data_IF_954777730514
#
_entry.id   IF_954777730514
#
_cell.length_a   1.000
_cell.length_b   1.000
_cell.length_c   1.000
_cell.angle_alpha   90.00
_cell.angle_beta   90.00
_cell.angle_gamma   90.00
#
_symmetry.space_group_name_H-M   'P 1'
#
loop_
_entity.id
_entity.type
_entity.pdbx_description
1 polymer ?
#
# COMPACT_ATOMS: atom_id res chain seq x y z
N UNK A 1 11.47 33.88 -26.32
CA UNK A 1 11.58 33.80 -25.50
C UNK A 1 10.78 32.69 -24.37
N UNK A 2 9.36 32.92 -24.77
CA UNK A 2 8.51 32.59 -23.80
C UNK A 2 8.65 30.46 -24.40
N UNK A 3 9.12 30.14 -25.11
CA UNK A 3 9.36 28.81 -25.26
C UNK A 3 10.48 28.19 -24.68
N UNK A 4 11.77 29.00 -25.22
CA UNK A 4 12.79 28.32 -24.02
C UNK A 4 12.46 27.84 -22.47
N UNK A 5 11.79 29.14 -21.91
CA UNK A 5 11.29 29.03 -20.78
C UNK A 5 10.34 27.80 -20.45
N UNK A 6 9.14 27.69 -21.16
CA UNK A 6 8.61 26.51 -20.97
C UNK A 6 8.92 24.93 -21.34
N UNK A 7 9.89 25.43 -22.51
CA UNK A 7 10.95 23.45 -22.25
C UNK A 7 11.75 23.25 -21.15
N UNK A 8 12.14 24.64 -20.67
CA UNK A 8 12.66 24.44 -19.49
C UNK A 8 12.41 23.68 -18.54
N UNK A 9 10.66 24.29 -18.29
CA UNK A 9 9.98 23.93 -16.90
C UNK A 9 9.62 22.40 -17.19
N UNK A 10 9.52 21.83 -18.49
CA UNK A 10 8.73 20.92 -18.91
C UNK A 10 9.97 19.75 -18.69
N UNK A 11 11.36 20.02 -18.89
CA UNK A 11 12.94 19.09 -18.61
C UNK A 11 12.75 18.86 -17.25
N UNK A 12 12.54 20.31 -16.52
CA UNK A 12 12.43 19.99 -14.75
C UNK A 12 11.65 19.11 -14.12
N UNK A 13 10.68 19.32 -14.72
CA UNK A 13 9.17 18.57 -14.03
C UNK A 13 9.66 16.65 -14.38
N UNK A 14 10.25 16.52 -14.95
CA UNK A 14 10.57 15.63 -16.09
C UNK A 14 11.60 14.87 -15.01
N UNK A 15 12.68 15.49 -14.79
CA UNK A 15 13.64 15.53 -14.17
C UNK A 15 13.15 15.17 -12.57
N UNK A 16 12.42 16.34 -12.15
CA UNK A 16 12.10 15.94 -10.81
C UNK A 16 11.20 14.66 -10.34
N UNK A 17 10.44 14.41 -11.73
CA UNK A 17 9.50 13.14 -11.50
C UNK A 17 10.29 11.85 -11.39
N UNK A 18 11.35 11.74 -12.25
CA UNK A 18 12.40 10.62 -12.37
C UNK A 18 13.39 10.33 -11.28
N UNK A 19 12.87 11.17 -10.38
CA UNK A 19 14.46 11.19 -9.39
C UNK A 19 13.67 10.54 -8.27
N UNK A 20 12.54 10.20 -8.11
CA UNK A 20 11.63 9.44 -7.22
C UNK A 20 11.66 7.61 -6.93
N UNK A 21 11.76 7.51 -5.63
CA UNK A 21 12.31 6.09 -5.47
C UNK A 21 11.18 4.95 -5.39
N UNK A 22 9.66 5.59 -5.76
CA UNK A 22 9.18 4.50 -6.08
C UNK A 22 8.49 4.64 -7.78
N UNK A 23 9.60 3.25 -8.20
CA UNK A 23 9.48 2.59 -9.66
C UNK A 23 8.11 2.50 -10.32
N UNK A 24 6.89 2.15 -9.18
CA UNK A 24 5.53 1.68 -9.37
C UNK A 24 4.94 3.00 -9.70
N UNK A 25 4.50 3.86 -8.91
CA UNK A 25 3.86 5.12 -8.49
C UNK A 25 4.42 6.09 -9.30
N UNK A 26 5.64 6.13 -9.75
CA UNK A 26 6.29 7.20 -10.69
C UNK A 26 5.66 7.08 -12.16
N UNK A 27 5.48 5.67 -12.56
CA UNK A 27 5.81 5.51 -14.29
C UNK A 27 4.30 6.52 -14.53
N UNK A 28 3.50 6.72 -14.17
CA UNK A 28 2.10 7.42 -14.35
C UNK A 28 2.53 8.70 -14.73
N UNK A 29 3.25 9.58 -13.16
CA UNK A 29 3.50 10.49 -13.42
C UNK A 29 4.99 11.03 -14.37
N UNK A 30 5.66 10.22 -14.67
CA UNK A 30 6.76 9.99 -15.51
C UNK A 30 5.88 9.96 -17.08
N UNK A 31 5.30 9.36 -17.30
CA UNK A 31 4.12 9.55 -18.22
C UNK A 31 3.62 10.62 -18.31
N UNK A 32 3.16 11.35 -18.09
CA UNK A 32 2.31 12.71 -18.35
C UNK A 32 3.25 13.71 -18.31
N UNK A 33 4.58 13.79 -17.95
CA UNK A 33 5.60 14.29 -18.11
C UNK A 33 6.03 14.40 -19.27
N UNK A 34 6.20 13.09 -19.41
CA UNK A 34 6.93 12.57 -20.54
C UNK A 34 5.90 13.18 -22.24
N UNK A 35 4.27 12.93 -22.06
CA UNK A 35 3.49 13.67 -22.83
C UNK A 35 3.20 14.76 -22.85
N UNK A 36 3.20 16.11 -22.12
CA UNK A 36 3.59 17.19 -22.19
C UNK A 36 4.62 17.97 -22.70
N UNK A 37 5.91 17.47 -22.29
CA UNK A 37 7.50 17.60 -23.24
C UNK A 37 6.87 17.64 -24.74
N UNK A 38 6.49 16.26 -24.90
CA UNK A 38 6.31 16.01 -26.53
C UNK A 38 5.41 17.40 -27.24
N UNK A 39 3.92 17.06 -26.45
CA UNK A 39 3.23 18.33 -26.61
C UNK A 39 3.84 19.39 -26.95
N UNK A 40 4.27 20.43 -25.64
CA UNK A 40 5.00 21.46 -25.84
C UNK A 40 6.14 21.45 -27.00
N UNK A 41 7.02 20.42 -27.21
CA UNK A 41 7.88 20.48 -28.46
C UNK A 41 6.98 20.54 -29.53
N UNK A 42 6.09 19.79 -30.18
CA UNK A 42 5.16 19.92 -31.33
C UNK A 42 4.24 21.41 -31.19
N UNK A 43 4.12 21.97 -30.33
CA UNK A 43 3.54 23.27 -30.57
C UNK A 43 4.70 24.58 -31.04
N UNK A 44 6.06 23.81 -30.37
CA UNK A 44 7.01 24.94 -31.11
C UNK A 44 7.15 24.61 -32.28
N UNK A 45 7.11 23.83 -32.41
CA UNK A 45 7.86 23.50 -34.00
C UNK A 45 6.63 24.11 -35.06
N UNK A 46 5.32 23.70 -34.61
CA UNK A 46 4.11 24.50 -35.59
C UNK A 46 4.39 26.00 -35.61
N UNK A 47 4.79 26.99 -34.44
CA UNK A 47 4.49 28.12 -34.26
C UNK A 47 6.12 28.63 -35.34
N UNK A 48 7.03 27.66 -35.38
CA UNK A 48 8.45 28.21 -35.87
C UNK A 48 8.01 27.94 -37.23
N UNK A 49 7.31 26.88 -37.36
CA UNK A 49 7.28 26.84 -39.31
C UNK A 49 6.02 27.62 -40.02
N UNK A 50 5.19 28.27 -38.67
CA UNK A 50 4.24 29.17 -39.05
C UNK A 50 4.25 30.45 -38.67
N UNK A 51 4.95 31.61 -39.64
CA UNK A 51 5.41 32.76 -39.01
C UNK A 51 4.06 33.55 -39.03
N UNK A 52 2.72 33.05 -39.61
CA UNK A 52 1.55 33.89 -39.68
C UNK A 52 0.85 34.18 -38.25
N UNK A 53 1.27 33.12 -37.39
CA UNK A 53 0.36 33.43 -35.67
C UNK A 53 0.70 34.56 -34.67
N UNK A 54 0.12 35.17 -34.50
CA UNK A 54 0.04 36.31 -33.27
C UNK A 54 0.83 35.54 -32.00
N UNK A 55 1.54 36.56 -31.10
CA UNK A 55 2.03 36.64 -30.15
C UNK A 55 0.97 36.21 -29.23
N UNK A 56 0.24 36.83 -29.12
CA UNK A 56 -0.94 36.79 -28.18
C UNK A 56 -1.84 34.69 -28.41
N UNK A 57 -2.18 34.39 -29.84
CA UNK A 57 -2.49 33.07 -29.71
C UNK A 57 -0.92 32.02 -29.62
N UNK A 58 -0.40 32.19 -29.34
CA UNK A 58 0.86 31.45 -28.80
C UNK A 58 0.79 31.62 -27.12
N UNK A 59 0.48 32.89 -26.55
CA UNK A 59 1.07 32.55 -25.33
C UNK A 59 -0.76 31.97 -24.68
N UNK A 60 -1.23 32.20 -25.29
CA UNK A 60 -2.96 31.52 -25.00
C UNK A 60 -2.88 29.94 -25.03
N UNK A 61 -2.26 29.47 -26.71
CA UNK A 61 -2.13 27.74 -26.39
C UNK A 61 -1.26 27.33 -25.15
N UNK A 62 -0.29 28.03 -24.66
CA UNK A 62 0.93 27.81 -24.08
C UNK A 62 0.31 27.49 -22.31
N UNK A 63 -0.83 28.61 -21.98
CA UNK A 63 -1.31 28.63 -21.13
C UNK A 63 -2.43 27.56 -20.97
N UNK A 64 -3.32 27.32 -22.10
CA UNK A 64 -3.99 25.74 -22.11
C UNK A 64 -3.78 24.79 -21.82
N UNK A 65 -2.45 24.69 -22.59
CA UNK A 65 -1.16 23.47 -22.33
C UNK A 65 -1.10 23.42 -20.59
N UNK A 66 -0.33 24.02 -20.08
CA UNK A 66 0.29 24.49 -18.58
C UNK A 66 -0.92 23.95 -17.56
N UNK A 67 -2.04 24.59 -18.05
CA UNK A 67 -3.44 24.40 -17.34
C UNK A 67 -3.48 22.93 -17.55
N UNK A 68 -3.69 22.27 -18.49
CA UNK A 68 -3.69 20.90 -18.66
C UNK A 68 -3.25 19.85 -17.62
N UNK A 69 -1.65 20.41 -18.14
CA UNK A 69 -0.56 19.79 -17.61
C UNK A 69 -0.25 19.53 -15.65
N UNK A 70 -0.99 20.48 -15.21
CA UNK A 70 -1.03 21.10 -13.35
C UNK A 70 -2.21 20.20 -13.14
N UNK A 71 -3.15 20.28 -14.28
CA UNK A 71 -4.69 19.71 -13.68
C UNK A 71 -4.39 18.18 -13.60
N UNK A 72 -3.48 17.56 -14.59
CA UNK A 72 -3.44 16.10 -14.75
C UNK A 72 -2.40 15.62 -13.46
N UNK A 73 -1.42 16.58 -13.49
CA UNK A 73 -0.28 16.25 -12.13
C UNK A 73 -1.11 16.06 -10.92
N UNK A 74 -1.80 17.32 -10.38
CA UNK A 74 -2.44 16.58 -9.02
C UNK A 74 -3.11 15.72 -9.22
N UNK A 75 -4.13 15.43 -10.06
CA UNK A 75 -5.07 13.92 -9.93
C UNK A 75 -4.27 13.51 -9.97
N UNK A 76 -3.13 12.75 -10.64
CA UNK A 76 -1.78 12.26 -10.26
C UNK A 76 -1.22 12.11 -9.42
N UNK A 77 -1.08 13.18 -8.37
CA UNK A 77 -0.18 12.95 -6.94
C UNK A 77 -1.52 12.79 -6.28
N UNK A 78 -2.62 13.05 -6.27
CA UNK A 78 -3.57 12.96 -5.16
C UNK A 78 -3.66 11.04 -5.39
N UNK A 79 -3.89 10.93 -6.47
CA UNK A 79 -4.23 9.19 -6.21
C UNK A 79 -3.43 8.45 -6.14
N UNK A 80 -1.93 8.59 -6.42
CA UNK A 80 -0.51 8.34 -5.96
C UNK A 80 -1.00 8.36 -4.45
N UNK A 81 -1.24 9.68 -3.70
CA UNK A 81 -1.11 9.62 -2.17
C UNK A 81 -1.95 8.51 -2.03
N UNK A 82 -3.74 8.55 -2.31
CA UNK A 82 -4.48 7.48 -2.03
C UNK A 82 -3.76 6.01 -1.84
N UNK A 83 -3.41 5.48 -3.10
CA UNK A 83 -2.10 4.36 -3.13
C UNK A 83 -1.44 4.05 -2.40
N UNK A 84 -0.40 4.85 -2.24
CA UNK A 84 0.60 4.91 -0.98
C UNK A 84 0.28 4.92 0.85
N UNK A 85 -0.70 5.70 0.83
CA UNK A 85 -1.37 5.22 2.81
C UNK A 85 -2.26 3.99 1.87
N UNK A 86 -2.89 3.36 1.02
CA UNK A 86 -3.00 2.04 1.03
C UNK A 86 -1.99 1.17 1.56
N UNK A 87 -1.10 1.12 0.57
CA UNK A 87 0.61 -0.28 0.81
C UNK A 87 0.85 0.16 1.93
N UNK A 88 0.99 1.31 2.46
CA UNK A 88 1.59 1.61 4.20
C UNK A 88 0.65 1.02 5.30
N UNK A 89 -0.35 1.14 4.93
CA UNK A 89 -1.60 0.14 5.70
C UNK A 89 -1.49 -0.89 5.86
N UNK A 90 -1.41 -1.55 4.55
CA UNK A 90 -1.25 -3.00 3.96
C UNK A 90 -0.18 -3.63 4.61
N UNK A 91 0.88 -2.84 4.66
CA UNK A 91 2.03 -3.10 4.89
C UNK A 91 2.23 -3.37 6.93
N UNK A 92 1.68 -2.81 7.61
CA UNK A 92 1.51 -2.35 8.48
C UNK A 92 0.91 -3.47 9.23
N UNK A 93 -0.56 -3.96 8.85
CA UNK A 93 -1.65 -4.81 9.07
C UNK A 93 -0.93 -6.24 8.56
N UNK A 94 -0.04 -6.74 7.47
CA UNK A 94 0.91 -7.71 7.34
C UNK A 94 1.95 -8.00 8.49
N UNK A 95 2.62 -6.37 8.97
CA UNK A 95 3.44 -6.97 10.16
C UNK A 95 2.90 -7.56 11.36
N UNK A 96 1.34 -7.04 11.73
CA UNK A 96 0.47 -8.11 12.74
C UNK A 96 0.74 -9.39 12.80
N UNK A 97 0.36 -9.55 11.10
CA UNK A 97 0.32 -11.23 11.10
C UNK A 97 1.60 -11.56 10.98
N UNK A 98 2.69 -11.28 10.52
CA UNK A 98 4.22 -12.05 10.82
C UNK A 98 4.26 -11.66 12.61
N UNK A 99 4.12 -10.94 13.15
CA UNK A 99 4.34 -11.00 14.99
C UNK A 99 3.45 -11.61 15.31
N UNK A 100 2.41 -12.14 15.25
CA UNK A 100 1.52 -13.34 15.67
C UNK A 100 2.29 -14.87 15.31
N UNK A 101 2.75 -15.26 14.24
CA UNK A 101 3.61 -16.11 14.18
C UNK A 101 4.92 -16.44 14.46
N UNK A 102 5.62 -14.90 14.56
CA UNK A 102 7.13 -14.95 15.34
C UNK A 102 6.46 -15.12 16.98
N UNK A 103 5.86 -14.68 17.69
CA UNK A 103 5.64 -15.02 19.16
C UNK A 103 5.15 -16.09 19.41
N UNK A 104 4.30 -16.87 18.56
CA UNK A 104 3.70 -18.45 18.60
C UNK A 104 5.29 -19.46 18.24
N UNK A 105 5.98 -19.07 17.23
CA UNK A 105 6.88 -19.79 17.03
C UNK A 105 8.10 -19.05 18.53
N UNK A 106 8.13 -18.11 18.97
CA UNK A 106 9.44 -17.98 20.60
C UNK A 106 8.66 -19.21 21.32
N UNK A 107 7.80 -19.16 21.31
CA UNK A 107 6.46 -19.95 22.55
C UNK A 107 7.22 -21.36 22.42
N UNK A 108 7.15 -21.89 21.01
CA UNK A 108 7.54 -23.16 20.25
C UNK A 108 9.01 -23.52 20.73
N UNK A 109 9.94 -22.58 20.47
CA UNK A 109 11.32 -22.83 20.32
C UNK A 109 11.85 -22.73 22.47
N UNK A 110 10.62 -22.32 23.09
CA UNK A 110 11.12 -22.29 24.74
C UNK A 110 10.16 -23.47 24.84
N UNK A 111 9.60 -24.55 24.05
CA UNK A 111 8.53 -25.46 24.69
C UNK A 111 9.21 -26.80 25.14
N UNK A 112 9.14 -27.15 26.59
CA UNK A 112 9.75 -28.33 26.81
C UNK A 112 8.50 -29.49 27.03
N UNK A 113 7.22 -29.00 26.41
CA UNK A 113 6.59 -29.95 25.95
C UNK A 113 6.21 -30.75 24.99
N UNK A 114 6.14 -31.87 25.01
CA UNK A 114 5.63 -32.32 23.25
C UNK A 114 4.24 -32.21 22.58
N UNK A 115 3.74 -31.59 23.72
CA UNK A 115 2.11 -31.79 23.56
C UNK A 115 1.99 -30.35 23.06
N UNK A 116 2.24 -29.38 24.21
CA UNK A 116 2.15 -27.78 23.90
C UNK A 116 3.04 -27.30 22.21
N UNK A 117 3.89 -28.14 22.53
CA UNK A 117 4.16 -27.88 20.68
C UNK A 117 3.64 -28.42 19.82
N UNK A 118 3.04 -29.86 20.01
CA UNK A 118 1.90 -29.77 18.62
C UNK A 118 0.53 -28.64 18.75
N UNK A 119 0.32 -28.48 19.92
CA UNK A 119 -0.95 -27.06 19.92
C UNK A 119 -0.34 -26.09 19.15
N UNK A 120 0.21 -25.78 19.52
CA UNK A 120 1.16 -24.25 19.06
C UNK A 120 1.11 -24.62 17.38
N UNK A 121 2.25 -25.82 17.09
CA UNK A 121 1.90 -25.65 15.64
C UNK A 121 0.38 -25.61 14.76
N UNK A 122 -0.18 -26.59 15.60
CA UNK A 122 -1.43 -26.45 15.15
C UNK A 122 -2.41 -25.12 14.97
N UNK A 123 -1.85 -24.15 16.12
CA UNK A 123 -2.37 -23.10 15.83
C UNK A 123 -1.05 -21.67 14.84
N UNK A 124 -0.17 -22.24 14.73
CA UNK A 124 0.43 -21.71 13.89
C UNK A 124 0.00 -21.40 12.14
N UNK A 125 -0.53 -23.13 12.15
CA UNK A 125 -1.07 -23.82 10.84
C UNK A 125 -2.37 -23.18 10.40
N UNK A 126 -3.02 -23.00 11.32
CA UNK A 126 -4.54 -22.42 11.10
C UNK A 126 -4.12 -20.23 10.46
N UNK A 127 -3.65 -19.87 11.76
CA UNK A 127 -3.28 -18.41 11.31
C UNK A 127 -2.60 -18.50 9.73
N UNK A 128 -2.15 -19.34 9.65
CA UNK A 128 -1.03 -19.19 7.85
C UNK A 128 -2.19 -19.76 6.58
N UNK A 129 -3.50 -20.23 7.38
CA UNK A 129 -4.21 -20.94 6.28
C UNK A 129 -4.96 -19.45 5.99
N UNK A 130 -5.19 -18.09 6.84
CA UNK A 130 -6.07 -16.91 6.96
C UNK A 130 -5.21 -16.24 6.05
N UNK A 131 -6.45 -15.04 5.01
CA UNK A 131 -5.62 -14.31 4.63
C UNK A 131 -4.74 -13.54 5.01
N UNK A 132 -3.10 -12.71 4.95
CA UNK A 132 -2.62 -11.86 5.49
C UNK A 132 -2.73 -10.62 6.02
N UNK A 133 -3.63 -10.32 4.66
CA UNK A 133 -3.87 -9.34 4.16
C UNK A 133 -5.20 -8.52 5.56
N UNK A 134 -5.21 -7.54 6.29
CA UNK A 134 -5.60 -6.70 7.20
C UNK A 134 -6.76 -5.84 6.66
N UNK A 135 -7.78 -5.40 7.03
CA UNK A 135 -8.49 -4.39 6.30
C UNK A 135 -9.48 -3.61 7.89
N UNK A 136 -9.77 -2.19 7.95
CA UNK A 136 -10.83 -1.71 8.92
C UNK A 136 -12.11 -2.95 9.22
N UNK A 137 -12.43 -3.40 8.66
CA UNK A 137 -13.50 -4.87 9.22
C UNK A 137 -13.09 -5.67 10.01
N UNK A 138 -11.92 -6.14 10.02
CA UNK A 138 -11.15 -7.53 10.85
C UNK A 138 -10.45 -6.76 12.17
N UNK A 139 -10.45 -5.41 11.90
CA UNK A 139 -9.34 -4.82 13.12
C UNK A 139 -10.07 -5.51 14.84
N UNK A 140 -11.12 -5.54 14.75
CA UNK A 140 -11.44 -5.97 16.28
C UNK A 140 -11.06 -7.27 16.67
N UNK A 141 -11.04 -7.94 15.81
CA UNK A 141 -10.92 -9.48 15.55
C UNK A 141 -8.98 -9.83 15.68
N UNK A 142 -8.39 -8.64 14.71
CA UNK A 142 -7.23 -8.98 15.12
C UNK A 142 -6.80 -8.74 16.69
N UNK A 143 -7.07 -7.40 16.72
CA UNK A 143 -6.95 -7.55 18.48
C UNK A 143 -7.09 -8.10 19.40
N UNK A 144 -8.12 -8.84 19.27
CA UNK A 144 -8.48 -9.95 19.84
C UNK A 144 -7.44 -11.17 19.95
N UNK A 145 -7.73 -11.69 18.52
CA UNK A 145 -5.92 -12.06 18.10
C UNK A 145 -4.68 -11.61 19.18
N UNK A 146 -4.45 -10.85 18.82
CA UNK A 146 -3.29 -10.44 19.62
C UNK A 146 -3.28 -10.52 20.98
N UNK A 147 -4.83 -10.30 21.50
CA UNK A 147 -4.79 -10.08 23.17
C UNK A 147 -4.85 -11.73 23.22
N UNK A 148 -5.59 -12.83 23.05
CA UNK A 148 -5.19 -14.05 23.39
C UNK A 148 -3.63 -14.51 23.34
N UNK A 149 -3.04 -14.14 21.64
CA UNK A 149 -1.31 -14.91 22.04
C UNK A 149 -0.87 -14.01 22.87
N UNK A 150 -0.48 -12.68 23.52
CA UNK A 150 -0.53 -11.90 24.59
C UNK A 150 -0.29 -12.63 26.07
N UNK A 151 -1.71 -12.63 25.83
CA UNK A 151 -2.46 -13.47 27.42
C UNK A 151 -1.72 -14.84 27.44
N UNK A 152 -1.55 -16.10 26.65
CA UNK A 152 -0.79 -17.16 26.70
C UNK A 152 0.25 -16.95 26.56
N UNK A 153 1.40 -15.88 26.01
CA UNK A 153 2.63 -15.72 26.45
C UNK A 153 2.98 -15.78 27.81
N UNK A 154 2.36 -14.45 28.54
CA UNK A 154 1.92 -14.53 29.97
C UNK A 154 2.20 -15.28 30.63
N UNK A 155 0.98 -16.55 30.42
CA UNK A 155 0.89 -17.34 31.35
C UNK A 155 1.56 -19.19 30.53
N UNK A 156 2.25 -19.18 30.04
CA UNK A 156 2.68 -20.21 29.03
C UNK A 156 3.47 -20.69 29.70
N UNK A 157 4.19 -20.57 31.05
CA UNK A 157 4.63 -21.48 31.74
C UNK A 157 4.15 -21.98 33.01
N UNK A 158 3.05 -21.40 33.63
CA UNK A 158 2.18 -22.16 34.43
C UNK A 158 0.75 -22.59 34.46
N UNK A 159 0.73 -22.80 32.80
CA UNK A 159 -1.00 -23.39 32.11
C UNK A 159 -0.90 -24.45 31.92
N UNK A 160 -2.00 -25.34 32.22
CA UNK A 160 -2.44 -26.53 32.08
C UNK A 160 -2.16 -27.24 30.50
N UNK A 161 -2.43 -28.19 30.20
CA UNK A 161 -2.54 -28.39 28.93
C UNK A 161 -4.10 -28.50 28.47
N UNK A 162 -5.17 -28.07 29.68
CA UNK A 162 -6.50 -28.17 29.76
C UNK A 162 -7.14 -26.79 28.90
N UNK A 163 -6.12 -25.80 29.46
CA UNK A 163 -6.43 -24.61 29.01
C UNK A 163 -5.87 -23.86 28.24
N UNK A 164 -4.60 -24.88 27.88
CA UNK A 164 -3.84 -24.38 26.59
C UNK A 164 -4.56 -24.83 25.58
N UNK A 165 -5.36 -26.01 25.05
CA UNK A 165 -6.43 -25.92 24.05
C UNK A 165 -7.61 -24.77 24.07
N UNK A 166 -8.04 -24.49 25.52
CA UNK A 166 -9.01 -23.82 25.56
C UNK A 166 -8.36 -22.49 24.79
N UNK A 167 -7.13 -21.79 24.78
CA UNK A 167 -6.98 -21.09 23.63
C UNK A 167 -6.78 -21.08 22.35
N UNK A 168 -6.31 -22.32 22.28
CA UNK A 168 -6.26 -23.06 20.61
C UNK A 168 -7.77 -22.85 20.32
N UNK A 169 -8.62 -23.61 20.81
CA UNK A 169 -10.16 -22.84 20.19
C UNK A 169 -10.63 -21.58 20.25
N UNK A 170 -10.13 -21.02 21.16
CA UNK A 170 -10.52 -19.21 20.99
C UNK A 170 -9.55 -18.73 19.87
N UNK A 171 -8.33 -18.85 20.15
CA UNK A 171 -7.81 -18.69 18.63
C UNK A 171 -8.16 -18.87 17.41
N UNK A 172 -8.25 -20.06 17.57
CA UNK A 172 -9.02 -21.00 16.15
C UNK A 172 -10.46 -19.80 15.67
N UNK A 173 -11.51 -19.87 16.45
CA UNK A 173 -12.74 -19.47 16.58
C UNK A 173 -12.61 -18.27 15.68
N UNK A 174 -11.63 -16.93 16.61
CA UNK A 174 -10.87 -15.75 15.83
C UNK A 174 -10.77 -15.64 14.45
N UNK A 175 -9.95 -16.99 14.25
CA UNK A 175 -9.30 -16.65 12.74
C UNK A 175 -10.22 -17.66 11.53
N UNK A 176 -11.10 -18.61 12.33
CA UNK A 176 -11.94 -18.51 10.98
C UNK A 176 -13.06 -16.98 10.95
N UNK A 177 -13.53 -16.40 12.32
CA UNK A 177 -14.38 -15.45 12.16
C UNK A 177 -13.85 -13.76 10.97
N UNK A 178 -12.40 -13.83 11.39
CA UNK A 178 -11.22 -13.10 10.96
C UNK A 178 -11.55 -13.44 9.11
N UNK A 179 -11.35 -15.26 8.54
CA UNK A 179 -11.39 -15.13 7.31
C UNK A 179 -13.06 -14.77 6.46
N UNK A 180 -13.74 -15.15 7.52
CA UNK A 180 -15.32 -15.09 6.65
C UNK A 180 -15.73 -13.68 6.75
N UNK A 181 -15.14 -12.74 7.51
CA UNK A 181 -15.17 -10.89 7.53
C UNK A 181 -14.50 -10.44 6.04
N UNK A 182 -13.46 -11.03 5.65
CA UNK A 182 -12.67 -10.82 5.05
C UNK A 182 -12.81 -11.15 3.54
N UNK A 183 -13.78 -12.59 3.98
CA UNK A 183 -14.02 -13.11 2.25
C UNK A 183 -15.65 -12.16 1.72
N UNK A 184 -16.34 -12.04 3.07
CA UNK A 184 -17.64 -11.00 2.62
C UNK A 184 -17.08 -9.49 2.39
N UNK A 185 -16.02 -8.80 3.05
CA UNK A 185 -15.53 -7.78 2.47
C UNK A 185 -15.15 -7.87 1.41
N UNK A 186 -14.62 -8.77 0.52
CA UNK A 186 -14.24 -8.60 -1.01
C UNK A 186 -15.39 -9.21 -2.09
N UNK A 187 -16.50 -9.43 -1.17
CA UNK A 187 -17.73 -9.32 -2.63
C UNK A 187 -18.16 -7.93 -2.41
N UNK A 188 -18.17 -6.92 -1.72
CA UNK A 188 -18.60 -5.58 -1.26
C UNK A 188 -17.88 -4.40 -2.20
N UNK A 189 -16.99 -4.87 -3.16
CA UNK A 189 -16.00 -4.10 -4.03
C UNK A 189 -16.36 -4.28 -5.17
#
# INVERSE_FOLDING_TARGET
>A
MFFHLAYVLSLVCYLFTTRRRFAVLNSRLNAISFIYLVLTTLTCLVYLLNTGYSKESEIFVFLIELLFYLMSFHYCYLTNRKAEKGIVNDLKNSSKYDGWIADLRLLRSVSDNEEKTRILNSIIDEIRSCPALSNSYVYDVDNEIQSLINSLKINYKNIQITEFNNYKHQIRSAVIRRSEILKCSYHKM
#
